data_IF_387415214235
#
_entry.id   IF_387415214235
#
_cell.length_a   1.000
_cell.length_b   1.000
_cell.length_c   1.000
_cell.angle_alpha   90.00
_cell.angle_beta   90.00
_cell.angle_gamma   90.00
#
_symmetry.space_group_name_H-M   'P 1'
#
loop_
_entity.id
_entity.type
_entity.pdbx_description
1 polymer ?
#
# COMPACT_ATOMS: atom_id res chain seq x y z
N UNK A 1 12.37 11.55 1.15
CA UNK A 1 11.95 10.82 1.37
C UNK A 1 11.00 9.36 1.41
N UNK A 2 9.93 10.01 1.44
CA UNK A 2 8.28 9.71 1.16
C UNK A 2 8.25 9.97 -0.22
N UNK A 3 7.90 10.79 -0.72
CA UNK A 3 8.13 11.42 -2.37
C UNK A 3 9.14 10.89 -3.22
N UNK A 4 10.16 10.41 -2.86
CA UNK A 4 11.15 9.11 -3.39
C UNK A 4 10.18 8.26 -3.72
N UNK A 5 9.55 7.36 -2.39
CA UNK A 5 9.31 6.52 -2.10
C UNK A 5 7.79 5.86 -3.38
N UNK A 6 7.15 7.01 -3.07
CA UNK A 6 6.32 7.57 -3.85
C UNK A 6 6.10 7.64 -5.53
N UNK A 7 7.43 8.10 -5.85
CA UNK A 7 7.77 7.99 -7.60
C UNK A 7 8.32 6.91 -8.05
N UNK A 8 8.69 6.22 -6.96
CA UNK A 8 9.69 4.67 -7.31
C UNK A 8 8.30 3.29 -7.71
N UNK A 9 6.95 3.50 -6.38
CA UNK A 9 5.76 3.37 -6.44
C UNK A 9 4.96 3.05 -7.76
N UNK A 10 5.33 4.57 -8.14
CA UNK A 10 4.13 4.77 -9.68
C UNK A 10 4.96 4.49 -10.59
N UNK A 11 6.46 4.52 -10.93
CA UNK A 11 6.73 3.94 -11.68
C UNK A 11 6.91 2.49 -11.75
N UNK A 12 6.91 1.80 -10.71
CA UNK A 12 6.81 0.25 -10.50
C UNK A 12 5.80 -0.08 -11.10
N UNK A 13 4.86 0.54 -10.74
CA UNK A 13 3.00 0.15 -10.87
C UNK A 13 2.76 0.21 -12.44
N UNK A 14 2.87 1.33 -12.99
CA UNK A 14 3.34 1.80 -14.59
C UNK A 14 3.85 0.64 -15.42
N UNK A 15 5.05 0.23 -15.24
CA UNK A 15 5.86 -0.92 -15.94
C UNK A 15 5.16 -2.67 -15.37
N UNK A 16 4.42 -2.51 -14.62
CA UNK A 16 4.11 -4.15 -13.87
C UNK A 16 2.70 -4.24 -13.69
N UNK A 17 2.13 -3.11 -14.02
CA UNK A 17 0.13 -3.51 -14.24
C UNK A 17 -0.18 -2.79 -15.02
N UNK A 18 -1.55 -2.84 -15.27
CA UNK A 18 -2.17 -2.33 -16.68
C UNK A 18 -2.71 -0.74 -15.88
N UNK A 19 -2.55 -0.58 -14.80
CA UNK A 19 -2.39 1.12 -14.37
C UNK A 19 -1.70 1.74 -14.86
N UNK A 20 -2.23 2.86 -15.64
CA UNK A 20 -1.36 4.46 -15.64
C UNK A 20 -1.48 5.24 -14.59
N UNK A 21 -0.28 5.13 -14.16
CA UNK A 21 0.19 5.80 -12.36
C UNK A 21 0.50 7.17 -12.82
N UNK A 22 0.16 7.78 -13.94
CA UNK A 22 0.88 9.08 -14.12
C UNK A 22 -0.46 9.45 -13.73
N UNK A 23 -1.64 9.35 -14.05
CA UNK A 23 -2.63 10.16 -13.39
C UNK A 23 -3.47 9.80 -12.11
N UNK A 24 -2.35 9.35 -11.19
CA UNK A 24 -2.08 9.70 -9.54
C UNK A 24 -1.79 11.23 -9.26
N UNK A 25 -2.73 11.49 -8.44
CA UNK A 25 -2.98 12.91 -7.91
C UNK A 25 -3.24 13.11 -6.15
N UNK A 26 -3.51 12.24 -5.95
CA UNK A 26 -3.78 12.22 -4.41
C UNK A 26 -2.56 12.34 -3.19
N UNK A 27 -2.84 12.91 -2.51
CA UNK A 27 -2.15 13.17 -1.38
C UNK A 27 -1.67 11.67 -0.12
N UNK A 28 -0.66 11.73 0.27
CA UNK A 28 -0.47 10.48 1.45
C UNK A 28 -0.34 11.14 2.64
N UNK A 29 -0.81 11.31 3.30
CA UNK A 29 -1.40 11.76 4.53
C UNK A 29 -0.71 10.79 5.94
N UNK A 30 0.59 11.38 6.65
CA UNK A 30 0.76 10.35 7.33
C UNK A 30 0.30 10.71 8.93
N UNK A 31 -0.21 10.03 9.42
CA UNK A 31 -1.05 10.24 10.63
C UNK A 31 -0.10 9.03 11.80
N UNK A 32 -0.73 9.70 13.20
CA UNK A 32 -0.47 8.74 14.41
C UNK A 32 -0.87 7.25 14.14
N UNK A 33 -1.05 6.38 14.72
CA UNK A 33 -1.87 5.11 14.56
C UNK A 33 -2.97 5.22 15.10
N UNK A 34 -3.49 6.05 16.17
CA UNK A 34 -4.28 6.25 17.16
C UNK A 34 -5.51 7.30 16.07
N UNK A 35 -4.93 8.20 15.51
CA UNK A 35 -5.42 9.17 14.77
C UNK A 35 -6.05 8.67 13.87
N UNK A 36 -5.26 7.59 13.16
CA UNK A 36 -5.84 6.44 11.69
C UNK A 36 -6.51 5.74 12.77
N UNK A 37 -6.56 5.00 13.32
CA UNK A 37 -7.78 4.28 13.75
C UNK A 37 -9.08 4.67 13.78
N UNK A 38 -9.10 5.67 14.95
CA UNK A 38 -10.49 6.67 15.44
C UNK A 38 -11.13 7.18 14.03
N UNK A 39 -10.37 7.77 12.88
CA UNK A 39 -10.58 8.40 11.30
C UNK A 39 -11.63 6.86 10.49
N UNK A 40 -10.70 5.82 10.29
CA UNK A 40 -11.47 3.95 10.03
C UNK A 40 -12.28 3.77 10.89
N UNK A 41 -11.91 4.04 12.05
CA UNK A 41 -13.02 2.45 12.49
C UNK A 41 -13.67 3.23 14.15
N UNK A 42 -13.73 4.53 14.40
CA UNK A 42 -14.18 4.34 15.36
C UNK A 42 -13.67 4.21 16.45
N UNK A 43 -12.13 3.53 16.55
CA UNK A 43 -11.65 2.80 17.95
C UNK A 43 -10.91 1.90 17.58
N UNK A 44 -9.95 1.59 18.68
CA UNK A 44 -8.76 0.72 18.27
C UNK A 44 -9.13 -0.38 16.95
N UNK A 45 -8.46 -0.55 16.30
CA UNK A 45 -8.78 -1.50 15.08
C UNK A 45 -7.07 -1.94 14.19
N UNK A 46 -7.08 -2.84 13.38
CA UNK A 46 -5.57 -2.99 13.12
C UNK A 46 -4.72 -2.47 11.92
N UNK A 47 -6.10 -1.21 11.54
CA UNK A 47 -5.91 -0.39 10.25
C UNK A 47 -4.59 0.30 10.07
N UNK A 48 -3.63 0.05 9.16
CA UNK A 48 -2.20 0.85 8.93
C UNK A 48 -2.06 1.56 7.60
N UNK A 49 -3.26 1.95 6.78
CA UNK A 49 -3.46 2.89 6.00
C UNK A 49 -5.38 2.17 5.38
N UNK A 50 -5.56 3.45 4.97
CA UNK A 50 -6.52 3.42 3.46
C UNK A 50 -6.74 4.51 3.00
N UNK A 51 -7.45 4.41 1.79
CA UNK A 51 -7.07 5.34 0.79
C UNK A 51 -9.13 5.49 0.91
N UNK A 52 -8.90 7.35 0.70
CA UNK A 52 -10.44 8.09 0.77
C UNK A 52 -10.47 8.75 -0.30
N UNK A 53 -11.70 8.86 -1.25
CA UNK A 53 -11.08 9.33 -2.92
C UNK A 53 -11.22 10.91 -2.01
N UNK A 54 -11.72 11.79 -0.88
CA UNK A 54 -12.07 13.36 -0.83
C UNK A 54 -11.00 13.67 -0.50
N UNK A 55 -9.92 12.81 0.27
CA UNK A 55 -8.76 13.00 1.39
C UNK A 55 -7.55 12.77 0.53
N UNK A 56 -7.39 11.84 0.08
CA UNK A 56 -5.81 10.65 -0.33
C UNK A 56 -5.47 9.35 0.42
N UNK A 57 -4.58 9.12 0.58
CA UNK A 57 -4.09 7.94 1.30
C UNK A 57 -4.07 8.27 2.50
N UNK A 58 -4.66 7.53 3.65
CA UNK A 58 -4.41 8.10 4.93
C UNK A 58 -3.35 6.89 5.33
N UNK A 59 -2.62 7.07 6.01
CA UNK A 59 -1.02 6.24 6.36
C UNK A 59 -0.76 6.59 7.90
N UNK A 60 -0.38 5.26 8.64
CA UNK A 60 0.25 5.37 10.08
C UNK A 60 1.63 6.18 9.47
N UNK A 61 2.17 6.78 10.48
CA UNK A 61 3.83 6.89 10.27
C UNK A 61 4.73 5.56 10.52
N UNK A 62 5.09 5.01 9.35
CA UNK A 62 5.70 3.90 9.48
C UNK A 62 7.15 4.28 8.77
N UNK A 63 8.25 3.25 8.97
CA UNK A 63 9.72 3.23 8.45
C UNK A 63 9.11 2.94 6.91
N UNK A 64 9.62 3.67 6.19
CA UNK A 64 9.61 3.46 4.13
C UNK A 64 10.59 3.14 3.64
N UNK A 65 11.72 2.88 4.80
CA UNK A 65 12.95 1.93 3.80
C UNK A 65 12.49 0.44 4.16
N UNK A 66 11.38 0.22 4.62
CA UNK A 66 10.84 -1.36 5.17
C UNK A 66 10.25 -1.70 3.73
N UNK A 67 10.35 -2.41 3.03
CA UNK A 67 10.11 -3.38 2.16
C UNK A 67 8.40 -3.50 2.21
N UNK A 68 7.67 -4.51 3.69
CA UNK A 68 6.47 -4.16 3.68
C UNK A 68 5.58 -3.29 4.05
N UNK A 69 6.10 -1.96 4.47
CA UNK A 69 5.69 -0.41 4.88
C UNK A 69 5.82 0.16 3.20
N UNK A 70 6.28 -0.16 2.28
CA UNK A 70 6.10 0.20 1.19
C UNK A 70 5.14 -0.40 0.49
N UNK A 71 4.51 -1.73 0.77
CA UNK A 71 3.74 -2.40 -0.24
C UNK A 71 2.44 -1.50 0.44
N UNK A 72 2.20 -1.60 1.85
CA UNK A 72 1.26 -1.30 1.86
C UNK A 72 0.70 0.47 1.09
N UNK A 73 1.78 0.98 1.38
CA UNK A 73 1.78 2.34 0.48
C UNK A 73 1.11 1.93 -1.34
N UNK A 74 2.20 0.57 -1.58
CA UNK A 74 1.42 0.29 -3.40
C UNK A 74 0.35 0.13 -3.06
N UNK A 75 -0.30 -1.14 -2.06
CA UNK A 75 -1.63 -1.42 -2.33
C UNK A 75 -2.93 -0.13 -1.92
N UNK A 76 -2.47 0.62 -1.29
CA UNK A 76 -3.60 1.93 -1.23
C UNK A 76 -3.35 3.14 -2.72
N UNK A 77 -2.35 2.94 -3.58
CA UNK A 77 -2.26 3.66 -4.48
C UNK A 77 -2.78 2.61 -5.85
N UNK A 78 -2.73 1.38 -5.58
CA UNK A 78 -4.11 0.75 -6.41
C UNK A 78 -5.31 0.85 -6.21
N UNK A 79 -6.06 1.00 -4.87
CA UNK A 79 -7.26 1.51 -4.61
C UNK A 79 -7.33 3.16 -5.05
N UNK A 80 -6.61 3.70 -5.03
CA UNK A 80 -6.72 5.20 -5.65
C UNK A 80 -7.03 5.25 -7.17
N UNK A 81 -6.11 4.21 -8.27
CA UNK A 81 -6.47 4.17 -9.32
C UNK A 81 -6.95 3.36 -10.12
N UNK A 82 -8.12 2.06 -8.95
CA UNK A 82 -8.71 1.44 -8.99
C UNK A 82 -10.42 2.81 -8.92
N UNK A 83 -10.33 3.34 -8.31
CA UNK A 83 -11.36 4.61 -8.12
C UNK A 83 -11.65 5.32 -9.47
N UNK A 84 -10.00 5.86 -10.13
CA UNK A 84 -9.59 7.12 -11.03
C UNK A 84 -10.11 6.37 -12.34
N UNK A 85 -9.88 4.71 -12.52
CA UNK A 85 -10.32 3.80 -14.18
C UNK A 85 -12.13 3.59 -13.70
N UNK A 86 -12.83 4.28 -12.91
CA UNK A 86 -14.05 3.74 -12.51
C UNK A 86 -14.27 2.26 -12.85
N UNK A 87 -13.67 1.81 -11.86
CA UNK A 87 -13.52 0.54 -12.31
C UNK A 87 -14.81 -0.54 -11.48
N UNK A 88 -16.13 -0.75 -11.93
CA UNK A 88 -17.27 -1.18 -11.82
C UNK A 88 -17.10 -2.49 -11.02
N UNK A 89 -16.05 -3.51 -10.54
CA UNK A 89 -15.82 -4.41 -9.96
C UNK A 89 -16.39 -3.96 -8.25
N UNK A 90 -16.82 -5.16 -8.04
CA UNK A 90 -17.60 -5.00 -6.59
C UNK A 90 -16.03 -4.87 -5.82
N UNK A 91 -16.43 -4.71 -4.62
CA UNK A 91 -15.28 -4.30 -3.81
C UNK A 91 -13.94 -5.75 -3.35
N UNK A 92 -14.59 -6.71 -3.26
CA UNK A 92 -13.93 -7.74 -3.07
C UNK A 92 -13.05 -8.37 -4.48
N UNK A 93 -13.29 -7.33 -5.18
CA UNK A 93 -12.34 -8.21 -6.68
C UNK A 93 -11.38 -7.05 -6.79
N UNK A 94 -11.31 -5.74 -6.04
CA UNK A 94 -10.56 -4.47 -6.29
C UNK A 94 -9.42 -5.58 -5.02
N UNK A 95 -10.02 -5.34 -4.16
CA UNK A 95 -9.22 -5.95 -3.28
C UNK A 95 -8.29 -7.03 -3.02
N UNK A 96 -8.97 -8.09 -3.39
CA UNK A 96 -7.88 -9.51 -4.45
C UNK A 96 -7.05 -8.97 -4.89
N UNK A 97 -7.41 -7.99 -6.16
CA UNK A 97 -6.32 -7.43 -7.22
C UNK A 97 -5.22 -6.94 -6.63
N UNK A 98 -5.73 -6.26 -5.26
CA UNK A 98 -5.00 -4.96 -4.91
C UNK A 98 -3.85 -5.97 -3.97
N UNK A 99 -4.57 -7.03 -3.55
CA UNK A 99 -2.94 -7.96 -2.62
C UNK A 99 -2.13 -9.10 -3.89
N UNK A 100 -3.22 -9.48 -5.38
CA UNK A 100 -2.06 -9.42 -6.31
C UNK A 100 -0.74 -8.79 -6.45
N UNK A 101 -1.37 -7.80 -6.63
CA UNK A 101 -0.13 -7.00 -7.11
C UNK A 101 0.52 -6.50 -6.18
N UNK A 102 0.34 -6.29 -4.71
CA UNK A 102 1.19 -6.19 -3.55
C UNK A 102 1.91 -7.20 -3.40
N UNK A 103 1.41 -8.56 -3.64
CA UNK A 103 2.35 -9.55 -3.55
C UNK A 103 3.42 -9.86 -4.62
N UNK A 104 3.31 -9.60 -5.96
CA UNK A 104 4.04 -9.68 -7.07
C UNK A 104 5.43 -8.41 -6.48
N UNK A 105 4.63 -7.29 -6.23
CA UNK A 105 6.04 -6.21 -5.77
C UNK A 105 7.02 -6.72 -4.61
N UNK A 106 6.12 -7.23 -3.85
CA UNK A 106 7.27 -7.70 -2.74
C UNK A 106 8.18 -9.04 -3.45
N UNK A 107 7.25 -9.74 -3.99
CA UNK A 107 8.50 -11.27 -4.30
C UNK A 107 9.23 -10.54 -5.77
N UNK A 108 9.24 -9.44 -6.69
CA UNK A 108 10.46 -9.03 -7.27
C UNK A 108 10.76 -8.17 -6.70
N UNK A 109 10.70 -7.68 -6.38
CA UNK A 109 12.15 -6.40 -5.20
C UNK A 109 12.50 -7.40 -4.78
N UNK A 110 11.88 -8.29 -3.90
CA UNK A 110 12.94 -8.90 -3.06
C UNK A 110 14.10 -9.95 -4.32
N UNK A 111 13.99 -10.23 -4.80
CA UNK A 111 14.51 -11.08 -5.75
C UNK A 111 16.00 -10.03 -6.48
N UNK A 112 15.29 -9.19 -6.66
CA UNK A 112 15.97 -7.43 -7.48
C UNK A 112 17.19 -7.01 -6.38
N UNK A 113 16.66 -7.12 -5.01
CA UNK A 113 17.45 -6.96 -3.85
C UNK A 113 18.03 -8.36 -3.34
N UNK A 114 18.29 -9.38 -3.82
CA UNK A 114 19.03 -10.61 -3.35
C UNK A 114 18.69 -11.14 -2.18
N UNK A 115 17.82 -10.99 -1.43
CA UNK A 115 17.03 -11.21 -0.33
C UNK A 115 16.97 -12.52 -0.70
N UNK A 116 17.57 -13.45 1.28
CA UNK A 116 17.92 -14.33 1.05
C UNK A 116 16.63 -15.72 0.99
N UNK A 117 15.37 -14.74 1.45
CA UNK A 117 14.14 -15.24 1.43
C UNK A 117 12.83 -13.87 0.80
N UNK A 118 12.31 -14.58 0.18
CA UNK A 118 11.44 -13.16 -0.49
C UNK A 118 10.17 -13.31 -0.10
N UNK A 119 9.99 -11.75 0.41
CA UNK A 119 9.01 -11.17 1.02
C UNK A 119 7.48 -11.27 0.46
N UNK A 120 6.86 -11.86 1.13
CA UNK A 120 5.03 -11.35 0.50
C UNK A 120 4.19 -11.21 1.65
N UNK A 121 2.94 -11.30 1.22
CA UNK A 121 1.89 -10.46 2.18
C UNK A 121 2.02 -10.79 3.73
N UNK A 122 1.84 -12.47 3.36
CA UNK A 122 1.56 -13.61 4.70
C UNK A 122 3.11 -13.31 5.68
N UNK A 123 4.43 -13.22 5.18
CA UNK A 123 5.43 -13.01 6.15
C UNK A 123 5.48 -11.58 6.57
N UNK A 124 5.62 -10.52 5.71
CA UNK A 124 5.19 -8.75 6.26
C UNK A 124 4.08 -8.92 7.49
N UNK A 125 3.02 -9.77 7.60
CA UNK A 125 1.99 -9.35 8.11
C UNK A 125 2.60 -10.39 9.21
N UNK A 126 3.05 -11.29 9.08
CA UNK A 126 3.73 -12.06 10.48
C UNK A 126 5.18 -11.23 11.26
N UNK A 127 5.74 -9.88 10.55
CA UNK A 127 6.49 -9.45 11.30
C UNK A 127 6.32 -8.53 11.74
N UNK A 128 4.94 -7.78 11.20
CA UNK A 128 4.68 -6.87 11.61
C UNK A 128 3.81 -6.74 12.81
N UNK A 129 2.75 -8.18 13.25
CA UNK A 129 2.49 -8.50 14.28
C UNK A 129 3.23 -8.52 15.31
N UNK A 130 5.11 -9.38 14.72
CA UNK A 130 5.63 -9.41 15.73
C UNK A 130 6.40 -8.56 16.19
N UNK A 131 6.24 -7.24 15.81
CA UNK A 131 6.65 -5.74 16.45
C UNK A 131 5.78 -4.63 16.96
N UNK A 132 4.63 -5.19 16.67
CA UNK A 132 3.36 -4.96 17.34
C UNK A 132 3.53 -5.25 19.12
N UNK A 133 3.92 -6.43 19.50
CA UNK A 133 4.05 -6.98 20.44
C UNK A 133 5.51 -6.90 21.40
#
# INVERSE_FOLDING_TARGET
MLTNIIQFLLEWITVNTHYDASVFNFKVIELSSSELQTLACGGKCPIVAFFKPEVGILISKLDFENLCNQSILLHEIIHALQYLNESNLVDAFKEKEAYEIQNKFLMEISIKLELIEPLNLKKCRSLQLNTLM
#
